data_IF_251148220260
#
_entry.id   IF_251148220260
#
_cell.length_a   1.000
_cell.length_b   1.000
_cell.length_c   1.000
_cell.angle_alpha   90.00
_cell.angle_beta   90.00
_cell.angle_gamma   90.00
#
_symmetry.space_group_name_H-M   'P 1'
#
loop_
_entity.id
_entity.type
_entity.pdbx_description
1 polymer ?
#
# COMPACT_ATOMS: atom_id res chain seq x y z
N UNK A 1 -3.04 13.54 -17.34
CA UNK A 1 -4.25 12.84 -16.16
C UNK A 1 -5.04 11.70 -16.90
N UNK A 2 -3.97 10.78 -16.92
CA UNK A 2 -4.72 9.42 -15.65
C UNK A 2 -5.87 8.89 -15.91
N UNK A 3 -6.01 8.71 -17.54
CA UNK A 3 -7.02 7.16 -17.36
C UNK A 3 -7.14 6.02 -16.11
N UNK A 4 -5.50 6.07 -15.58
CA UNK A 4 -5.51 4.65 -14.89
C UNK A 4 -6.16 5.26 -13.62
N UNK A 5 -6.17 6.43 -13.04
CA UNK A 5 -6.68 7.08 -11.69
C UNK A 5 -7.86 6.94 -11.38
N UNK A 6 -8.59 7.27 -12.47
CA UNK A 6 -10.21 7.63 -12.19
C UNK A 6 -10.73 5.86 -12.32
N UNK A 7 -9.73 4.69 -12.86
CA UNK A 7 -9.94 3.18 -13.22
C UNK A 7 -9.83 2.49 -11.87
N UNK A 8 -8.44 3.43 -10.78
CA UNK A 8 -8.55 2.77 -9.89
C UNK A 8 -9.82 3.36 -8.72
N UNK A 9 -10.02 3.97 -8.57
CA UNK A 9 -11.21 4.38 -7.49
C UNK A 9 -12.34 3.68 -7.78
N UNK A 10 -12.77 3.57 -8.82
CA UNK A 10 -13.97 2.13 -8.87
C UNK A 10 -13.40 0.55 -8.78
N UNK A 11 -12.65 0.83 -8.52
CA UNK A 11 -11.77 -0.51 -7.85
C UNK A 11 -11.81 -0.62 -6.48
N UNK A 12 -11.55 0.35 -6.07
CA UNK A 12 -11.38 0.73 -4.20
C UNK A 12 -12.80 0.29 -3.76
N UNK A 13 -13.22 -1.04 -3.97
CA UNK A 13 -14.63 -1.08 -3.22
C UNK A 13 -14.17 -1.92 -1.81
N UNK A 14 -14.50 -0.82 -0.47
CA UNK A 14 -13.40 -1.65 1.27
C UNK A 14 -14.80 -2.66 1.26
N UNK A 15 -15.72 -2.98 0.39
CA UNK A 15 -16.37 -4.34 0.76
C UNK A 15 -16.18 -5.57 0.02
N UNK A 16 -15.48 -5.58 -0.92
CA UNK A 16 -14.99 -6.63 -1.83
C UNK A 16 -13.88 -7.45 -1.16
N UNK A 17 -14.41 -8.60 -1.11
CA UNK A 17 -13.41 -9.72 -0.47
C UNK A 17 -11.85 -9.96 -1.21
N UNK A 18 -11.74 -9.68 -2.09
CA UNK A 18 -10.33 -9.90 -2.91
C UNK A 18 -9.73 -8.67 -2.12
N UNK A 19 -10.26 -7.48 -2.10
CA UNK A 19 -9.51 -6.36 -2.23
C UNK A 19 -9.07 -5.86 -0.43
N UNK A 20 -10.25 -6.52 0.34
CA UNK A 20 -10.23 -6.61 1.70
C UNK A 20 -8.56 -7.53 2.07
N UNK A 21 -8.71 -8.74 1.53
CA UNK A 21 -7.77 -9.89 1.09
C UNK A 21 -6.43 -9.38 0.52
N UNK A 22 -6.43 -8.36 -0.39
CA UNK A 22 -4.79 -7.53 -1.00
C UNK A 22 -4.38 -6.92 0.14
N UNK A 23 -5.15 -6.04 0.92
CA UNK A 23 -5.05 -4.89 2.40
C UNK A 23 -4.28 -5.65 3.36
N UNK A 24 -4.91 -7.00 4.03
CA UNK A 24 -4.54 -7.88 4.88
C UNK A 24 -3.39 -8.69 4.39
N UNK A 25 -3.18 -8.90 3.49
CA UNK A 25 -1.42 -9.46 2.79
C UNK A 25 -0.71 -8.99 3.12
N UNK A 26 -0.92 -6.88 2.54
CA UNK A 26 0.05 -6.08 2.80
C UNK A 26 0.91 -5.66 3.89
N UNK A 27 -0.46 -5.80 5.06
CA UNK A 27 -0.75 -5.54 6.60
C UNK A 27 0.38 -6.42 7.19
N UNK A 28 0.06 -7.87 7.15
CA UNK A 28 0.43 -9.09 7.36
C UNK A 28 2.19 -9.29 7.08
N UNK A 29 3.00 -8.61 5.93
CA UNK A 29 3.93 -8.72 5.29
C UNK A 29 4.61 -7.43 6.02
N UNK A 30 3.95 -6.24 5.75
CA UNK A 30 4.51 -4.96 7.03
C UNK A 30 4.72 -5.68 8.71
N UNK A 31 3.90 -6.02 9.42
CA UNK A 31 3.65 -6.19 10.06
C UNK A 31 5.04 -7.22 10.85
N UNK A 32 5.33 -8.09 9.88
CA UNK A 32 6.11 -9.22 9.75
C UNK A 32 7.82 -8.54 9.27
N UNK A 33 7.72 -7.37 9.20
CA UNK A 33 8.94 -6.14 8.97
C UNK A 33 9.59 -6.29 7.56
N UNK A 34 8.69 -6.79 6.38
CA UNK A 34 9.26 -6.53 5.29
C UNK A 34 8.78 -5.19 4.87
N UNK A 35 10.38 -4.40 4.07
CA UNK A 35 10.22 -3.26 3.90
C UNK A 35 9.19 -2.42 2.86
N UNK A 36 8.60 -1.55 2.41
CA UNK A 36 7.93 -0.84 2.14
C UNK A 36 8.17 -1.01 0.42
N UNK A 37 9.56 -0.85 0.32
CA UNK A 37 10.41 -0.76 -0.89
C UNK A 37 10.26 -2.15 -1.64
N UNK A 38 10.36 -3.23 -0.74
CA UNK A 38 10.33 -5.21 -1.24
C UNK A 38 8.84 -4.78 -1.72
N UNK A 39 7.71 -4.14 -0.81
CA UNK A 39 6.34 -4.59 -1.42
C UNK A 39 5.90 -3.56 -2.40
N UNK A 40 6.35 -2.77 -2.98
CA UNK A 40 6.27 -2.14 -3.94
C UNK A 40 6.96 -2.71 -5.28
N UNK A 41 7.91 -3.27 -4.91
CA UNK A 41 8.42 -4.51 -5.93
C UNK A 41 7.93 -5.11 -6.57
N UNK A 42 6.98 -5.83 -4.83
CA UNK A 42 6.60 -7.38 -5.07
C UNK A 42 5.26 -6.75 -5.92
N UNK A 43 4.18 -5.75 -5.47
CA UNK A 43 2.89 -4.84 -6.21
C UNK A 43 3.44 -5.04 -7.88
N UNK A 44 4.40 -4.34 -8.45
CA UNK A 44 4.65 -4.17 -9.23
C UNK A 44 4.99 -5.78 -10.13
N UNK A 45 5.80 -6.37 -9.67
CA UNK A 45 5.54 -8.54 -10.15
C UNK A 45 4.19 -8.60 -10.37
N UNK A 46 3.34 -8.58 -9.25
CA UNK A 46 2.00 -9.19 -9.18
C UNK A 46 1.50 -8.17 -10.23
N UNK A 47 1.17 -6.95 -10.81
CA UNK A 47 0.60 -6.49 -11.66
C UNK A 47 1.08 -6.76 -13.10
N UNK A 48 2.23 -7.56 -13.20
CA UNK A 48 2.82 -8.19 -14.49
C UNK A 48 2.34 -9.17 -14.96
N UNK A 49 1.65 -10.49 -15.07
CA UNK A 49 0.83 -11.90 -14.83
C UNK A 49 2.38 -12.34 -16.12
N UNK A 50 3.01 -11.82 -17.29
CA UNK A 50 3.89 -12.42 -17.43
C UNK A 50 5.51 -12.82 -16.77
N UNK A 51 5.49 -11.79 -15.66
CA UNK A 51 6.49 -11.96 -14.55
C UNK A 51 6.12 -12.94 -14.08
N UNK A 52 5.07 -12.75 -13.18
CA UNK A 52 4.44 -13.56 -11.92
C UNK A 52 3.88 -14.75 -11.87
N UNK A 53 3.75 -15.47 -13.45
CA UNK A 53 2.41 -16.47 -13.94
C UNK A 53 1.50 -16.48 -12.94
N UNK A 54 1.01 -15.65 -12.46
CA UNK A 54 -0.65 -15.66 -12.27
C UNK A 54 -1.23 -14.64 -12.36
N UNK A 55 -2.40 -14.65 -12.50
CA UNK A 55 -3.18 -13.31 -12.67
C UNK A 55 -3.81 -13.02 -11.56
N UNK A 56 -3.85 -12.26 -10.80
CA UNK A 56 -4.35 -11.20 -9.30
C UNK A 56 -5.50 -10.36 -10.20
N UNK A 57 -6.64 -10.49 -9.26
CA UNK A 57 -7.61 -9.90 -9.26
C UNK A 57 -7.44 -8.35 -9.44
N UNK A 58 -8.03 -6.93 -9.86
CA UNK A 58 -7.67 -5.61 -10.08
C UNK A 58 -8.08 -5.21 -8.58
N UNK A 59 -9.03 -5.81 -7.77
CA UNK A 59 -10.01 -5.84 -6.42
C UNK A 59 -8.21 -5.68 -5.17
N UNK A 60 -8.35 -7.15 -5.60
CA UNK A 60 -6.71 -7.09 -4.78
C UNK A 60 -5.50 -6.61 -4.88
N UNK A 61 -5.00 -6.37 -6.18
CA UNK A 61 -3.95 -5.46 -6.15
C UNK A 61 -4.81 -3.58 -6.02
N UNK A 62 -5.75 -3.51 -6.15
CA UNK A 62 -6.38 -2.24 -5.24
C UNK A 62 -5.69 -1.86 -3.57
N UNK A 63 -6.44 -3.30 -3.10
CA UNK A 63 -6.57 -3.11 -1.96
C UNK A 63 -4.85 -3.52 -0.90
N UNK A 64 -3.89 -3.98 -2.04
CA UNK A 64 -2.39 -4.00 -1.79
C UNK A 64 -1.91 -2.69 -1.63
N UNK A 65 -2.43 -2.02 -3.00
CA UNK A 65 -2.02 -0.46 -2.64
C UNK A 65 -2.22 0.70 -1.85
N UNK A 66 -3.77 0.50 -1.50
CA UNK A 66 -4.48 0.83 -0.67
C UNK A 66 -3.54 1.08 0.78
N UNK A 67 -3.02 -0.50 1.03
CA UNK A 67 -2.66 -0.28 2.30
C UNK A 67 -1.03 0.09 2.31
N UNK A 68 -0.40 0.12 1.13
CA UNK A 68 0.87 0.39 1.24
C UNK A 68 0.95 1.92 1.44
N UNK A 69 -0.10 2.63 0.79
CA UNK A 69 -0.58 4.33 0.96
C UNK A 69 -0.50 4.55 2.34
N UNK A 70 -1.52 3.93 2.74
CA UNK A 70 -2.17 4.38 4.13
C UNK A 70 -0.44 4.04 4.99
N UNK A 71 0.09 2.97 5.23
CA UNK A 71 1.62 2.86 5.79
C UNK A 71 2.51 4.01 5.79
N UNK A 72 2.28 4.14 4.19
CA UNK A 72 3.45 5.81 3.76
C UNK A 72 3.25 6.70 4.43
N UNK A 73 1.77 7.16 4.34
CA UNK A 73 0.73 8.27 5.03
C UNK A 73 1.17 8.36 6.77
N UNK A 74 1.05 6.91 7.41
CA UNK A 74 1.09 6.95 8.75
C UNK A 74 2.57 7.48 9.17
N UNK A 75 3.91 6.66 8.31
CA UNK A 75 5.12 6.38 8.42
C UNK A 75 5.52 8.42 8.55
N UNK A 76 5.01 9.21 7.56
CA UNK A 76 5.20 10.39 7.38
C UNK A 76 4.72 11.33 8.47
N UNK A 77 3.50 11.41 8.76
CA UNK A 77 2.88 11.58 10.38
C UNK A 77 3.87 11.45 11.50
N UNK A 78 4.57 9.97 11.49
CA UNK A 78 5.46 9.93 12.61
C UNK A 78 6.30 10.54 12.41
N UNK A 79 7.04 10.65 11.36
CA UNK A 79 8.50 11.73 11.07
C UNK A 79 8.29 12.96 11.87
N UNK A 80 6.94 13.58 10.98
CA UNK A 80 6.66 14.92 11.33
C UNK A 80 6.31 15.44 12.78
N UNK A 81 6.09 14.46 13.48
CA UNK A 81 5.62 14.39 15.08
C UNK A 81 6.78 14.68 15.79
N UNK A 82 7.45 13.99 15.56
CA UNK A 82 9.08 13.71 15.96
C UNK A 82 9.93 14.39 15.88
N UNK A 83 9.97 15.34 14.54
CA UNK A 83 10.81 15.99 14.18
C UNK A 83 10.10 17.70 15.19
N UNK A 84 8.92 18.06 15.39
CA UNK A 84 7.85 18.84 15.88
C UNK A 84 8.42 18.29 17.46
N UNK A 85 8.39 17.57 18.13
CA UNK A 85 8.21 17.07 19.39
C UNK A 85 10.34 17.52 20.35
N UNK A 86 10.86 17.10 19.00
CA UNK A 86 12.49 17.29 18.89
C UNK A 86 13.09 18.79 19.06
N UNK A 87 12.03 19.91 18.39
CA UNK A 87 12.23 20.93 18.30
C UNK A 87 11.65 21.57 19.45
N UNK A 88 10.69 21.05 20.27
CA UNK A 88 9.73 21.92 21.49
C UNK A 88 10.75 21.34 23.16
N UNK A 89 11.33 20.21 22.47
CA UNK A 89 11.98 19.44 23.85
C UNK A 89 13.32 20.42 23.61
N UNK A 90 13.84 21.14 22.65
CA UNK A 90 15.40 22.19 22.33
C UNK A 90 15.06 23.18 22.69
N UNK A 91 13.72 24.04 23.11
CA UNK A 91 13.63 25.30 23.66
C UNK A 91 13.53 25.81 24.92
#
# INVERSE_FOLDING_TARGET
MSILTIALDALDNPHDPDHIRGRADAYDALHDGTSLTTLDDRLAWMDDPTVSGTTYTAAYLSGYRAQLRDWTTYDHAQRVAITHNAWETTR
#
